data_IF_696797560410
#
_entry.id   IF_696797560410
#
_cell.length_a   1.000
_cell.length_b   1.000
_cell.length_c   1.000
_cell.angle_alpha   90.00
_cell.angle_beta   90.00
_cell.angle_gamma   90.00
#
_symmetry.space_group_name_H-M   'P 1'
#
loop_
_entity.id
_entity.type
_entity.pdbx_description
1 polymer ?
#
# COMPACT_ATOMS: atom_id res chain seq x y z
N UNK A 1 -3.78 -10.04 -20.58
CA UNK A 1 -2.63 -9.22 -19.89
C UNK A 1 -0.89 -10.47 -20.15
N UNK A 2 0.03 -9.43 -20.62
CA UNK A 2 0.98 -9.73 -21.41
C UNK A 2 1.97 -10.28 -20.32
N UNK A 3 2.16 -11.75 -20.57
CA UNK A 3 2.74 -12.54 -19.15
C UNK A 3 4.56 -12.19 -19.07
N UNK A 4 5.28 -11.51 -20.18
CA UNK A 4 6.38 -10.80 -19.71
C UNK A 4 6.66 -9.68 -19.05
N UNK A 5 5.40 -9.19 -18.79
CA UNK A 5 5.52 -7.57 -18.49
C UNK A 5 6.09 -7.48 -17.16
N UNK A 6 5.96 -8.44 -16.17
CA UNK A 6 6.25 -8.67 -14.94
C UNK A 6 7.93 -9.02 -14.76
N UNK A 7 7.83 -10.33 -15.57
CA UNK A 7 9.34 -11.19 -15.53
C UNK A 7 10.27 -10.18 -15.27
N UNK A 8 11.11 -11.30 -14.12
CA UNK A 8 12.44 -10.05 -13.52
C UNK A 8 12.33 -8.69 -13.16
N UNK A 9 10.91 -7.67 -13.19
CA UNK A 9 10.73 -6.86 -12.80
C UNK A 9 10.88 -7.46 -10.82
N UNK A 10 11.30 -5.29 -10.26
CA UNK A 10 11.62 -5.57 -8.76
C UNK A 10 10.55 -4.43 -8.62
N UNK A 11 9.99 -5.34 -7.70
CA UNK A 11 8.21 -4.65 -7.11
C UNK A 11 8.50 -4.39 -5.73
N UNK A 12 7.90 -3.25 -4.85
CA UNK A 12 7.90 -3.14 -3.44
C UNK A 12 6.33 -3.39 -3.26
N UNK A 13 5.70 -4.06 -2.52
CA UNK A 13 4.80 -4.30 -1.77
C UNK A 13 4.60 -3.53 -0.28
N UNK A 14 4.22 -2.53 0.14
CA UNK A 14 3.80 -2.04 1.00
C UNK A 14 2.40 -2.79 1.93
N UNK A 15 2.04 -3.68 3.09
CA UNK A 15 1.16 -4.21 3.64
C UNK A 15 1.02 -5.65 2.27
N UNK A 16 2.11 -5.83 2.40
CA UNK A 16 2.03 -7.41 1.45
C UNK A 16 1.81 -8.69 2.24
N UNK A 17 1.58 -8.42 3.70
CA UNK A 17 0.54 -10.05 4.30
C UNK A 17 -0.73 -9.74 4.21
N UNK A 18 -1.44 -8.13 4.08
CA UNK A 18 -2.87 -7.92 4.29
C UNK A 18 -3.72 -8.37 3.25
N UNK A 19 -4.86 -8.75 3.09
CA UNK A 19 -5.73 -10.03 2.29
C UNK A 19 -5.32 -9.27 0.28
N UNK A 20 -5.07 -8.41 0.29
CA UNK A 20 -5.13 -7.65 -1.18
C UNK A 20 -3.22 -8.25 -1.32
N UNK A 21 -2.64 -7.81 -0.53
CA UNK A 21 -1.05 -7.85 -0.56
C UNK A 21 -1.00 -8.96 -1.01
N UNK A 22 -1.17 -10.12 -0.26
CA UNK A 22 -1.03 -11.32 -0.38
C UNK A 22 -1.55 -12.06 -1.70
N UNK A 23 -2.25 -11.96 -2.49
CA UNK A 23 -3.00 -12.00 -3.14
C UNK A 23 -2.36 -11.16 -4.46
N UNK A 24 -2.01 -10.00 -4.51
CA UNK A 24 -1.11 -9.56 -5.48
C UNK A 24 0.36 -10.33 -5.07
N UNK A 25 1.34 -10.54 -4.39
CA UNK A 25 2.21 -10.98 -4.28
C UNK A 25 2.34 -12.16 -5.24
N UNK A 26 1.14 -13.32 -4.31
CA UNK A 26 1.10 -14.95 -4.96
C UNK A 26 1.01 -14.40 -6.73
N UNK A 27 0.37 -13.97 -7.38
CA UNK A 27 0.27 -13.38 -8.54
C UNK A 27 1.56 -13.19 -9.28
N UNK A 28 2.02 -11.72 -8.75
CA UNK A 28 3.32 -11.23 -9.38
C UNK A 28 4.86 -12.13 -9.22
N UNK A 29 4.43 -13.33 -7.88
CA UNK A 29 5.74 -14.23 -7.93
C UNK A 29 5.18 -15.08 -9.18
N UNK A 30 4.52 -15.74 -9.43
CA UNK A 30 3.68 -16.01 -10.54
C UNK A 30 4.16 -16.21 -11.76
N UNK A 31 4.18 -14.38 -12.16
CA UNK A 31 4.53 -13.87 -13.45
C UNK A 31 6.13 -13.61 -13.63
N UNK A 32 6.63 -14.18 -12.61
CA UNK A 32 8.13 -14.24 -12.09
C UNK A 32 8.54 -12.69 -12.32
N UNK A 33 7.92 -12.26 -11.45
CA UNK A 33 8.49 -10.73 -10.25
C UNK A 33 9.69 -11.02 -9.34
N UNK A 34 10.51 -10.16 -9.25
CA UNK A 34 10.55 -10.07 -8.26
C UNK A 34 10.39 -9.12 -6.95
N UNK A 35 9.33 -9.88 -6.17
CA UNK A 35 8.76 -9.13 -4.91
C UNK A 35 9.42 -8.99 -3.83
N UNK A 36 9.36 -7.90 -3.31
CA UNK A 36 9.71 -7.54 -1.58
C UNK A 36 8.54 -6.69 -1.39
N UNK A 37 8.63 -7.55 0.27
CA UNK A 37 7.52 -6.57 0.80
C UNK A 37 7.80 -5.86 1.94
N UNK A 38 7.10 -4.96 2.33
CA UNK A 38 7.09 -4.46 4.06
C UNK A 38 6.09 -4.79 4.79
N UNK A 39 6.49 -5.33 5.90
CA UNK A 39 5.38 -5.81 7.25
C UNK A 39 5.74 -4.85 8.57
N UNK A 40 4.54 -5.11 9.37
CA UNK A 40 4.85 -4.21 10.96
C UNK A 40 5.21 -5.21 11.50
N UNK A 41 4.34 -5.83 11.92
CA UNK A 41 4.42 -7.44 12.58
C UNK A 41 4.32 -8.30 12.21
N UNK A 42 5.43 -9.69 12.38
CA UNK A 42 4.59 -11.12 11.80
C UNK A 42 3.70 -11.49 12.30
N UNK A 43 2.26 -11.78 11.69
CA UNK A 43 1.05 -12.33 11.25
C UNK A 43 1.28 -13.62 11.00
N UNK A 44 1.93 -15.00 11.50
CA UNK A 44 1.60 -16.24 11.57
C UNK A 44 0.32 -16.62 10.80
N UNK A 45 -0.62 -16.11 10.72
CA UNK A 45 -2.10 -16.17 10.37
C UNK A 45 -2.14 -15.47 8.83
N UNK A 46 -2.01 -15.38 8.45
CA UNK A 46 -1.99 -14.53 7.35
C UNK A 46 -2.14 -15.36 5.87
N UNK A 47 -2.74 -15.23 5.10
CA UNK A 47 -2.75 -15.77 3.75
C UNK A 47 -1.83 -15.96 3.61
N UNK A 48 -0.74 -14.72 2.99
CA UNK A 48 0.46 -14.75 2.93
C UNK A 48 1.48 -15.85 3.17
N UNK A 49 1.73 -15.88 4.58
CA UNK A 49 2.24 -16.85 5.32
C UNK A 49 1.41 -19.09 5.36
N UNK A 50 0.10 -18.73 5.65
CA UNK A 50 -0.63 -20.09 5.14
C UNK A 50 0.34 -20.54 4.12
N UNK A 51 -0.47 -20.14 2.65
CA UNK A 51 0.42 -20.12 1.29
C UNK A 51 2.10 -20.29 0.65
N UNK A 52 2.86 -20.10 1.64
CA UNK A 52 4.12 -20.01 1.80
C UNK A 52 4.24 -19.17 1.21
N UNK A 53 4.18 -18.06 0.61
CA UNK A 53 4.05 -17.18 -0.26
C UNK A 53 5.18 -15.98 0.46
N UNK A 54 5.34 -16.04 1.56
CA UNK A 54 7.15 -15.38 2.31
C UNK A 54 8.33 -16.09 2.11
N UNK A 55 8.40 -17.22 1.96
CA UNK A 55 9.63 -17.71 1.26
C UNK A 55 9.85 -17.26 0.14
N UNK A 56 9.13 -16.94 -1.28
CA UNK A 56 9.04 -16.43 -1.95
C UNK A 56 9.59 -15.15 -2.63
N UNK A 57 9.51 -14.14 -1.26
CA UNK A 57 9.52 -12.47 -1.19
C UNK A 57 10.70 -11.97 -0.64
N UNK A 58 11.42 -11.23 -1.13
CA UNK A 58 12.19 -10.28 0.38
C UNK A 58 11.29 -9.47 0.95
N UNK A 59 11.42 -9.93 2.16
CA UNK A 59 10.98 -9.07 3.47
C UNK A 59 11.61 -8.01 4.10
N UNK A 60 11.18 -6.87 3.99
CA UNK A 60 11.61 -5.99 5.29
C UNK A 60 10.92 -5.62 6.23
N UNK A 61 11.15 -5.45 7.81
CA UNK A 61 10.25 -5.19 9.30
C UNK A 61 10.29 -3.77 9.58
N UNK A 62 8.93 -3.47 9.39
CA UNK A 62 9.00 -1.77 10.27
C UNK A 62 7.97 -1.02 9.25
N UNK A 63 7.65 -0.12 10.08
CA UNK A 63 6.84 0.75 10.00
C UNK A 63 6.98 1.61 8.68
N UNK A 64 5.87 2.20 7.67
CA UNK A 64 6.12 2.86 6.97
C UNK A 64 6.07 4.21 6.96
N UNK A 65 5.79 4.89 8.08
CA UNK A 65 6.26 6.54 8.96
C UNK A 65 7.44 6.84 8.94
N UNK A 66 7.85 5.54 9.07
CA UNK A 66 9.67 5.89 9.48
C UNK A 66 10.44 5.88 8.61
N UNK A 67 10.75 7.75 8.19
CA UNK A 67 11.44 7.93 7.02
C UNK A 67 12.83 7.42 6.82
N UNK A 68 13.22 7.02 7.50
CA UNK A 68 14.81 6.85 7.56
C UNK A 68 14.92 5.51 7.54
N UNK A 69 13.62 4.10 7.44
CA UNK A 69 13.63 3.00 7.51
C UNK A 69 13.19 2.91 5.36
N UNK A 70 12.49 3.37 5.43
CA UNK A 70 12.13 3.79 3.99
C UNK A 70 12.82 4.11 3.26
N UNK A 71 13.84 5.26 3.26
CA UNK A 71 15.09 5.78 2.19
C UNK A 71 16.05 4.84 2.48
N UNK A 72 16.22 3.95 3.91
CA UNK A 72 17.34 2.97 3.48
C UNK A 72 16.77 2.03 2.52
N UNK A 73 15.54 1.48 2.32
CA UNK A 73 15.09 0.08 1.28
C UNK A 73 15.13 0.70 -0.33
N UNK A 74 14.54 2.21 -0.27
CA UNK A 74 14.56 2.65 -1.51
C UNK A 74 15.84 3.09 -2.37
N UNK A 75 16.29 3.52 -1.20
CA UNK A 75 17.78 3.44 -2.04
C UNK A 75 18.92 2.32 -2.29
N UNK A 76 18.53 1.34 -1.69
CA UNK A 76 19.39 0.25 -1.87
C UNK A 76 19.18 -1.05 -2.71
N UNK A 77 17.60 -0.27 -3.37
CA UNK A 77 17.40 -1.41 -4.14
C UNK A 77 17.15 -0.58 -5.42
N UNK A 78 16.45 -1.75 -6.28
CA UNK A 78 16.05 -0.84 -7.43
C UNK A 78 14.80 -1.50 -8.09
N UNK A 79 13.62 -0.71 -7.42
CA UNK A 79 12.26 -1.04 -7.37
C UNK A 79 12.21 -0.48 -8.76
N UNK A 80 11.32 -1.16 -9.73
CA UNK A 80 10.75 -0.21 -11.17
C UNK A 80 9.12 0.16 -10.95
N UNK A 81 8.52 -0.55 -9.51
CA UNK A 81 6.65 -0.67 -9.41
C UNK A 81 6.65 -0.65 -7.71
N UNK A 82 5.93 0.02 -7.27
CA UNK A 82 6.02 0.21 -6.28
C UNK A 82 3.92 -0.09 -6.17
N UNK A 83 3.74 -1.22 -5.09
CA UNK A 83 2.22 -1.24 -4.67
C UNK A 83 1.95 -0.58 -3.13
N UNK A 84 1.38 0.72 -2.90
CA UNK A 84 1.74 0.97 -1.40
C UNK A 84 -0.05 0.69 -1.59
N UNK A 85 -0.23 -0.31 -0.59
CA UNK A 85 -0.80 -1.30 0.17
C UNK A 85 -1.22 -1.32 1.52
N UNK A 86 -0.11 -0.89 2.24
CA UNK A 86 -0.27 -0.75 4.10
C UNK A 86 -1.32 0.51 4.13
N UNK A 87 -2.24 0.09 5.05
CA UNK A 87 -3.36 1.58 5.77
C UNK A 87 -3.68 0.75 6.62
N UNK A 88 -3.82 1.56 8.04
CA UNK A 88 -5.19 1.39 9.21
C UNK A 88 -6.42 1.39 8.38
N UNK A 89 -7.63 0.16 8.73
CA UNK A 89 -8.31 -0.03 7.49
C UNK A 89 -9.61 -0.06 8.35
N UNK A 90 -9.30 -0.30 9.28
CA UNK A 90 -10.69 -0.40 10.28
C UNK A 90 -11.17 1.12 11.29
N UNK A 91 -12.21 1.30 10.16
CA UNK A 91 -13.55 2.34 10.49
C UNK A 91 -13.30 2.70 12.11
N UNK A 92 -14.16 1.73 12.85
CA UNK A 92 -14.27 2.02 14.15
C UNK A 92 -12.85 2.64 14.85
N UNK A 93 -11.69 1.72 14.94
CA UNK A 93 -10.30 2.48 15.29
C UNK A 93 -10.32 3.53 15.17
N UNK A 94 -10.17 3.85 14.02
CA UNK A 94 -9.76 5.48 13.37
C UNK A 94 -10.68 6.25 13.86
N UNK A 95 -12.11 6.12 14.36
CA UNK A 95 -12.97 7.00 15.10
C UNK A 95 -13.15 7.44 16.46
N UNK A 96 -12.46 6.03 17.12
CA UNK A 96 -12.07 5.80 18.20
C UNK A 96 -10.55 6.28 19.10
N UNK A 97 -10.03 6.51 18.10
CA UNK A 97 -8.49 6.72 18.32
C UNK A 97 -7.78 7.05 16.46
N UNK A 98 -8.13 8.40 16.31
CA UNK A 98 -7.76 8.49 14.81
C UNK A 98 -5.73 8.22 14.08
N UNK A 99 -5.03 8.71 15.68
CA UNK A 99 -3.36 8.81 15.39
C UNK A 99 -2.91 7.96 14.74
N UNK A 100 -2.58 6.43 15.13
CA UNK A 100 -2.39 5.16 14.08
C UNK A 100 -2.58 5.26 12.88
N UNK A 101 -3.99 6.15 12.79
CA UNK A 101 -5.12 6.04 11.02
C UNK A 101 -4.15 6.90 10.36
N UNK A 102 -3.57 7.87 11.05
CA UNK A 102 -3.08 9.17 10.62
C UNK A 102 -1.67 8.85 10.13
N UNK A 103 -1.14 8.89 11.10
CA UNK A 103 0.09 8.36 11.03
C UNK A 103 0.68 7.37 9.95
N UNK A 104 -0.38 5.67 9.64
CA UNK A 104 0.18 5.11 9.01
C UNK A 104 -0.76 5.68 7.09
N UNK A 105 -1.78 6.34 7.32
CA UNK A 105 -2.48 6.60 5.81
C UNK A 105 -1.89 7.75 5.80
N UNK A 106 -1.82 8.91 6.15
CA UNK A 106 -1.37 10.23 6.01
C UNK A 106 0.70 10.10 5.65
N UNK A 107 0.88 10.06 6.97
CA UNK A 107 2.57 10.15 6.86
C UNK A 107 2.96 8.96 6.47
N UNK A 108 2.49 7.97 6.82
CA UNK A 108 3.11 6.59 5.50
C UNK A 108 2.75 6.95 4.33
N UNK A 109 2.04 7.18 3.84
CA UNK A 109 1.98 7.47 2.24
C UNK A 109 2.69 8.70 1.50
N UNK A 110 2.64 9.72 2.41
CA UNK A 110 3.95 10.62 1.97
C UNK A 110 5.11 10.57 2.03
N UNK A 111 5.85 9.93 3.43
CA UNK A 111 6.71 9.51 3.29
C UNK A 111 7.21 8.21 2.36
N UNK A 112 6.31 7.60 1.44
CA UNK A 112 6.90 6.30 0.63
C UNK A 112 6.92 7.63 -0.58
N UNK A 113 6.06 8.14 -0.93
CA UNK A 113 6.13 9.14 -2.11
C UNK A 113 7.03 9.80 -2.30
N UNK A 114 7.82 10.66 -0.78
CA UNK A 114 8.86 11.69 -0.85
C UNK A 114 10.27 10.96 -1.23
N UNK A 115 10.13 9.62 -0.58
CA UNK A 115 11.61 9.08 -1.15
C UNK A 115 11.50 8.52 -2.15
N UNK A 116 10.10 8.82 -3.31
CA UNK A 116 10.47 8.28 -4.54
C UNK A 116 11.04 9.46 -5.85
N UNK A 117 10.46 10.71 -5.92
CA UNK A 117 10.88 11.66 -6.50
C UNK A 117 12.10 12.05 -7.07
N UNK A 118 12.74 11.24 -6.38
CA UNK A 118 14.13 11.28 -6.92
C UNK A 118 14.73 10.28 -7.65
N UNK A 119 14.21 9.04 -7.56
CA UNK A 119 14.41 8.16 -8.07
C UNK A 119 14.33 7.77 -8.87
N UNK A 120 15.10 7.76 -10.10
CA UNK A 120 15.25 7.42 -11.16
C UNK A 120 14.86 5.75 -11.99
N UNK A 121 14.89 4.97 -11.17
CA UNK A 121 14.50 3.41 -11.30
C UNK A 121 12.74 3.42 -11.45
N UNK A 122 12.48 4.05 -10.78
CA UNK A 122 10.54 4.18 -10.33
C UNK A 122 10.10 4.10 -12.14
N UNK A 123 9.29 3.25 -12.38
CA UNK A 123 8.11 3.29 -13.20
C UNK A 123 6.89 3.37 -13.12
N UNK A 124 6.76 2.97 -12.07
CA UNK A 124 4.93 2.99 -11.51
C UNK A 124 4.89 3.22 -10.26
N UNK A 125 3.83 3.96 -9.46
CA UNK A 125 3.21 3.69 -7.95
C UNK A 125 2.05 3.65 -7.98
N UNK A 126 1.55 2.77 -7.49
CA UNK A 126 0.05 2.50 -7.28
C UNK A 126 -0.04 3.02 -5.74
N UNK A 127 -0.88 3.75 -5.49
CA UNK A 127 -1.47 3.68 -4.19
C UNK A 127 -3.20 3.46 -3.64
N UNK A 128 -3.04 2.75 -3.25
CA UNK A 128 -4.80 2.25 -2.89
C UNK A 128 -5.58 3.18 -1.97
N UNK A 129 -6.34 3.84 -2.77
CA UNK A 129 -7.36 5.06 -1.98
C UNK A 129 -8.69 4.01 -1.88
N UNK A 130 -9.74 4.28 -1.27
CA UNK A 130 -11.32 3.99 -0.83
C UNK A 130 -12.14 5.04 -1.71
N UNK A 131 -13.25 4.32 -1.85
CA UNK A 131 -14.40 5.13 -1.95
C UNK A 131 -14.62 5.94 -0.96
N UNK A 132 -14.37 5.36 0.22
CA UNK A 132 -14.70 6.85 1.35
C UNK A 132 -13.77 7.93 1.15
N UNK A 133 -12.99 8.00 0.75
CA UNK A 133 -12.57 9.36 0.41
C UNK A 133 -13.20 10.52 -0.53
N UNK A 134 -14.15 9.80 -1.11
CA UNK A 134 -15.98 11.09 -1.73
C UNK A 134 -16.31 11.40 -0.31
N UNK A 135 -16.27 10.67 0.81
CA UNK A 135 -17.31 11.14 2.24
C UNK A 135 -18.71 10.65 1.67
N UNK A 136 -19.98 10.92 1.80
CA UNK A 136 -20.89 10.39 1.99
C UNK A 136 -21.67 11.49 0.87
N UNK A 137 -22.46 10.77 -0.06
CA UNK A 137 -22.88 10.84 -1.35
C UNK A 137 -24.71 10.63 -1.09
N UNK A 138 -25.59 11.11 -1.32
CA UNK A 138 -27.05 10.80 -1.37
C UNK A 138 -27.11 9.97 -2.86
N UNK A 139 -27.79 8.41 -2.46
CA UNK A 139 -27.83 7.42 -3.31
C UNK A 139 -28.10 7.91 -4.91
N UNK A 140 -29.23 8.98 -5.04
CA UNK A 140 -28.53 9.14 -6.40
C UNK A 140 -27.72 9.74 -7.14
N UNK A 141 -26.97 9.76 -6.48
CA UNK A 141 -25.11 10.44 -7.38
C UNK A 141 -24.33 9.16 -7.29
N UNK A 142 -24.82 8.10 -7.09
CA UNK A 142 -23.93 6.96 -7.14
C UNK A 142 -24.19 6.36 -8.26
N UNK A 143 -23.35 5.64 -9.06
CA UNK A 143 -22.10 5.53 -8.58
C UNK A 143 -21.06 6.77 -8.26
N UNK A 144 -20.21 6.74 -7.47
CA UNK A 144 -19.30 7.89 -7.27
C UNK A 144 -18.35 7.96 -8.61
N UNK A 145 -18.08 9.44 -8.93
CA UNK A 145 -17.51 9.72 -10.37
C UNK A 145 -15.91 10.05 -10.52
N UNK A 146 -15.40 10.30 -10.54
CA UNK A 146 -13.72 11.21 -10.55
C UNK A 146 -13.87 12.21 -10.60
N UNK A 147 -14.62 12.32 -10.99
CA UNK A 147 -14.69 14.18 -10.85
C UNK A 147 -15.88 15.05 -10.01
N UNK A 148 -16.28 13.54 -8.90
CA UNK A 148 -16.69 14.32 -7.79
C UNK A 148 -15.71 14.79 -6.19
N UNK A 149 -16.14 15.59 -5.99
CA UNK A 149 -15.13 16.80 -4.63
C UNK A 149 -14.67 15.76 -3.85
N UNK A 150 -14.20 15.41 -2.61
CA UNK A 150 -14.11 14.96 -1.45
C UNK A 150 -14.97 15.88 -0.62
N UNK A 151 -15.94 14.70 -0.01
CA UNK A 151 -16.76 15.44 1.00
C UNK A 151 -15.94 14.65 2.35
N UNK A 152 -14.81 13.74 2.79
CA UNK A 152 -14.60 13.02 3.97
C UNK A 152 -14.19 14.35 5.34
N UNK A 153 -15.28 13.39 6.06
CA UNK A 153 -15.37 14.20 7.67
C UNK A 153 -15.07 13.59 8.76
N UNK A 154 -15.15 11.97 8.57
CA UNK A 154 -14.36 10.91 9.48
C UNK A 154 -13.08 10.77 9.17
N UNK A 155 -12.22 10.49 10.30
CA UNK A 155 -10.75 10.28 10.34
C UNK A 155 -10.41 9.15 9.18
N UNK A 156 -11.14 8.70 9.47
CA UNK A 156 -10.38 7.35 8.15
C UNK A 156 -10.98 7.90 6.67
N UNK A 157 -12.23 8.41 6.34
CA UNK A 157 -12.21 8.44 5.22
C UNK A 157 -11.21 10.09 4.54
N UNK A 158 -11.20 11.12 5.54
CA UNK A 158 -9.98 11.91 5.69
C UNK A 158 -8.89 11.55 5.12
N UNK A 159 -8.33 10.44 6.02
CA UNK A 159 -6.82 9.62 6.01
C UNK A 159 -6.74 9.55 4.50
N UNK A 160 -8.02 8.95 3.66
CA UNK A 160 -8.17 8.30 2.46
C UNK A 160 -8.15 9.24 1.70
N UNK A 161 -8.52 10.62 1.32
CA UNK A 161 -8.69 12.14 0.89
C UNK A 161 -7.24 12.47 1.04
N UNK A 162 -6.78 12.14 1.77
CA UNK A 162 -5.17 13.05 2.01
C UNK A 162 -3.90 12.05 1.53
N UNK A 163 -4.49 10.57 1.17
CA UNK A 163 -3.45 9.89 0.65
C UNK A 163 -3.03 9.79 -1.19
#
# INVERSE_FOLDING_TARGET
MNKNFFYKKKILITGIDGFVGSNLAKKLVFLGAKVSGIIQKKNKKSLFNYEKINIKCTLYKGDIYNNNFIKKIITNNKFEIIFHLAAQVEVGVANYDPFDTWESNIRGTYTILNNLVKNKNIKSVIVASSDKSYGEYPKKYLPYKESYLSKAIYPYDVSKACA
#
